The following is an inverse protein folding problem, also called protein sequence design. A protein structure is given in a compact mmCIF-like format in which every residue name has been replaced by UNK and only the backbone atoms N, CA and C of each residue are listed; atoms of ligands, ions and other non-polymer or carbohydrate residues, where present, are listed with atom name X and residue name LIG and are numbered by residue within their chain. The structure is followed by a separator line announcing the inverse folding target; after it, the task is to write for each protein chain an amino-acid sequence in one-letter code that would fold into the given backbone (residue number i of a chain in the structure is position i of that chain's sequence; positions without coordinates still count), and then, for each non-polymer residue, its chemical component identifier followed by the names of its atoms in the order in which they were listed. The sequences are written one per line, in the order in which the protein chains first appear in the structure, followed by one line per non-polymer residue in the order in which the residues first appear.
data_IF_910192196120
#
_entry.id   IF_910192196120
#
_cell.length_a   1.000
_cell.length_b   1.000
_cell.length_c   1.000
_cell.angle_alpha   90.00
_cell.angle_beta   90.00
_cell.angle_gamma   90.00
#
_symmetry.space_group_name_H-M   'P 1'
#
loop_
_entity.id
_entity.type
_entity.pdbx_description
1 polymer ?
#
# COMPACT_ATOMS: atom_id res chain seq x y z
N UNK A 1 26.14 -14.80 -27.61
CA UNK A 1 24.91 -13.99 -27.05
C UNK A 1 24.97 -12.63 -27.20
N UNK A 2 24.52 -12.75 -28.45
CA UNK A 2 23.40 -10.65 -28.83
C UNK A 2 22.87 -10.38 -27.35
N UNK A 3 23.34 -9.08 -27.42
CA UNK A 3 22.74 -8.58 -26.42
C UNK A 3 21.18 -8.03 -26.70
N UNK A 4 20.18 -8.29 -26.39
CA UNK A 4 18.98 -8.17 -26.93
C UNK A 4 18.53 -6.57 -26.72
N UNK A 5 18.59 -5.30 -27.62
CA UNK A 5 18.65 -4.28 -27.15
C UNK A 5 16.62 -3.94 -26.76
N UNK A 6 15.85 -4.55 -27.20
CA UNK A 6 14.05 -4.65 -27.03
C UNK A 6 14.04 -5.32 -25.36
N UNK A 7 15.27 -5.98 -25.05
CA UNK A 7 14.65 -6.53 -23.61
C UNK A 7 15.21 -5.15 -22.44
N UNK A 8 16.58 -4.62 -23.03
CA UNK A 8 17.00 -3.69 -22.28
C UNK A 8 15.99 -2.50 -22.11
N UNK A 9 15.26 -2.10 -23.06
CA UNK A 9 14.07 -1.15 -23.31
C UNK A 9 13.25 -1.31 -22.42
N UNK A 10 12.72 -2.72 -22.27
CA UNK A 10 11.52 -3.21 -21.56
C UNK A 10 11.80 -3.54 -19.72
N UNK A 11 13.27 -3.20 -19.61
CA UNK A 11 14.06 -3.32 -17.90
C UNK A 11 13.50 -1.82 -17.91
N UNK A 12 13.84 -1.17 -18.58
CA UNK A 12 13.91 0.57 -18.16
C UNK A 12 12.05 1.33 -17.83
N UNK A 13 11.54 0.75 -18.65
CA UNK A 13 10.33 1.07 -18.76
C UNK A 13 9.95 0.11 -17.31
N UNK A 14 9.87 -0.75 -17.01
CA UNK A 14 9.65 -1.15 -15.81
C UNK A 14 10.13 -1.09 -14.52
N UNK A 15 11.44 -0.01 -14.42
CA UNK A 15 12.33 0.26 -13.80
C UNK A 15 11.26 1.31 -13.34
N UNK A 16 10.72 2.55 -14.06
CA UNK A 16 10.29 3.83 -13.94
C UNK A 16 9.02 3.47 -13.28
N UNK A 17 7.95 2.17 -14.74
CA UNK A 17 6.82 2.21 -13.75
C UNK A 17 6.73 1.94 -12.05
N UNK A 18 7.64 0.94 -11.63
CA UNK A 18 7.80 0.60 -10.38
C UNK A 18 8.37 1.53 -9.38
N UNK A 19 9.06 2.36 -9.92
CA UNK A 19 9.62 3.61 -9.19
C UNK A 19 8.14 4.68 -8.86
N UNK A 20 7.57 4.79 -9.75
CA UNK A 20 6.13 5.92 -10.06
C UNK A 20 5.37 5.19 -9.12
N UNK A 21 4.82 3.70 -9.14
CA UNK A 21 4.17 3.10 -8.48
C UNK A 21 4.39 3.25 -6.58
N UNK A 22 5.37 3.29 -6.08
CA UNK A 22 6.01 3.58 -4.60
C UNK A 22 5.68 4.77 -4.30
N UNK A 23 5.59 5.61 -5.27
CA UNK A 23 5.51 7.16 -4.73
C UNK A 23 4.34 7.42 -4.58
N UNK A 24 3.24 6.81 -5.59
CA UNK A 24 1.97 6.82 -5.79
C UNK A 24 1.24 5.62 -4.63
N UNK A 25 1.98 4.61 -4.17
CA UNK A 25 1.74 4.01 -3.03
C UNK A 25 1.78 4.62 -1.66
N UNK A 26 3.30 5.33 -1.29
CA UNK A 26 2.94 6.52 -0.11
C UNK A 26 2.25 7.35 0.12
N UNK A 27 1.92 8.06 -1.22
CA UNK A 27 0.85 9.01 -1.38
C UNK A 27 -0.58 8.67 -0.90
N UNK A 28 -0.77 7.70 -1.52
CA UNK A 28 -2.30 7.04 -1.36
C UNK A 28 -2.35 6.63 0.14
N UNK A 29 -0.89 6.22 0.86
CA UNK A 29 -1.03 5.78 2.53
C UNK A 29 -1.32 6.95 3.01
N UNK A 30 -0.73 7.94 2.49
CA UNK A 30 -0.92 9.39 3.42
C UNK A 30 -2.14 10.04 3.58
N UNK A 31 -3.13 9.83 2.30
CA UNK A 31 -4.02 10.46 2.30
C UNK A 31 -4.75 9.39 3.19
N UNK A 32 -5.22 8.31 2.94
CA UNK A 32 -5.83 7.49 3.62
C UNK A 32 -5.54 7.55 5.54
N UNK A 33 -4.41 7.88 5.89
CA UNK A 33 -4.15 7.46 7.36
C UNK A 33 -4.94 9.52 7.01
N UNK A 34 -4.67 10.37 6.82
CA UNK A 34 -5.63 11.41 7.10
C UNK A 34 -6.82 11.57 7.13
N UNK A 35 -7.61 11.24 6.34
CA UNK A 35 -9.08 10.66 5.83
C UNK A 35 -9.43 9.82 7.60
N UNK A 36 -8.84 9.14 7.72
CA UNK A 36 -9.10 8.12 8.87
C UNK A 36 -9.14 8.91 10.17
N UNK A 37 -7.87 9.62 10.66
CA UNK A 37 -7.75 10.84 11.87
C UNK A 37 -8.76 11.22 11.49
N UNK A 38 -9.07 12.34 10.67
CA UNK A 38 -10.34 13.02 10.65
C UNK A 38 -11.54 12.63 10.64
N UNK A 39 -12.29 11.59 9.95
CA UNK A 39 -13.30 11.09 10.39
C UNK A 39 -12.91 10.44 11.86
N UNK A 40 -12.21 9.18 12.08
CA UNK A 40 -12.27 9.03 13.64
C UNK A 40 -13.26 9.22 14.76
N UNK A 41 -12.58 10.96 15.48
CA UNK A 41 -13.21 11.73 16.51
C UNK A 41 -14.71 11.25 16.18
N UNK A 42 -15.50 11.61 14.95
CA UNK A 42 -16.90 10.94 14.86
C UNK A 42 -17.16 9.89 14.65
N UNK A 43 -16.58 9.52 14.39
CA UNK A 43 -16.98 7.21 14.45
C UNK A 43 -16.96 7.02 15.57
N UNK A 44 -16.06 7.70 16.45
CA UNK A 44 -15.85 7.00 17.87
C UNK A 44 -17.23 7.62 18.78
N UNK A 45 -17.22 8.35 18.14
CA UNK A 45 -18.63 9.62 18.88
C UNK A 45 -20.08 8.97 18.70
N UNK A 46 -20.25 8.57 17.06
CA UNK A 46 -21.60 7.76 16.79
C UNK A 46 -21.56 6.62 16.98
N UNK A 47 -20.93 5.61 16.42
CA UNK A 47 -20.42 4.26 15.68
C UNK A 47 -20.06 3.71 16.99
N UNK A 48 -18.48 4.10 18.00
CA UNK A 48 -18.28 2.88 18.60
C UNK A 48 -19.12 2.95 20.32
N UNK A 49 -20.15 3.85 20.76
CA UNK A 49 -20.44 3.58 21.78
C UNK A 49 -21.85 3.06 21.99
N UNK A 50 -22.45 2.11 20.30
CA UNK A 50 -23.68 2.16 20.29
C UNK A 50 -23.78 0.45 20.73
N UNK A 51 -24.59 -0.14 20.92
CA UNK A 51 -25.23 -1.88 20.26
C UNK A 51 -24.24 -2.19 18.89
N UNK A 52 -24.04 -3.31 18.97
CA UNK A 52 -23.24 -3.68 17.76
C UNK A 52 -23.72 -4.61 16.89
N UNK A 53 -24.19 -4.03 16.49
CA UNK A 53 -25.14 -4.70 15.05
C UNK A 53 -24.20 -5.44 13.75
N UNK A 54 -25.06 -6.46 12.93
CA UNK A 54 -23.49 -6.98 12.27
C UNK A 54 -23.01 -6.26 11.19
N UNK A 55 -24.02 -4.79 10.57
CA UNK A 55 -23.59 -3.71 9.44
C UNK A 55 -22.44 -2.95 10.29
N UNK A 56 -22.45 -2.76 11.49
CA UNK A 56 -21.04 -2.05 11.88
C UNK A 56 -20.09 -3.02 12.47
N UNK A 57 -20.30 -4.46 12.59
CA UNK A 57 -18.75 -5.60 12.33
C UNK A 57 -18.20 -5.28 11.11
N UNK A 58 -19.03 -5.59 10.36
CA UNK A 58 -18.81 -5.04 8.68
C UNK A 58 -18.10 -4.22 8.25
N UNK A 59 -18.59 -2.56 9.01
CA UNK A 59 -18.34 -1.59 8.68
C UNK A 59 -16.49 -1.30 9.22
N UNK A 60 -16.80 -1.84 10.37
CA UNK A 60 -14.83 -2.05 11.28
C UNK A 60 -14.44 -2.99 10.35
N UNK A 61 -15.00 -4.12 10.14
CA UNK A 61 -13.50 -4.81 9.70
C UNK A 61 -13.35 -3.85 8.03
N UNK A 62 -14.19 -3.60 7.36
CA UNK A 62 -13.71 -2.82 6.50
C UNK A 62 -12.85 -1.68 6.57
N UNK A 63 -13.36 -0.99 7.64
CA UNK A 63 -12.30 0.14 8.14
C UNK A 63 -10.96 -0.06 8.34
N UNK A 64 -11.00 -1.53 9.15
CA UNK A 64 -9.26 -1.62 9.57
C UNK A 64 -8.71 -2.51 8.59
N UNK A 65 -9.55 -3.23 7.83
CA UNK A 65 -8.77 -4.12 6.76
C UNK A 65 -7.76 -2.89 5.55
N UNK A 66 -8.20 -2.12 5.22
CA UNK A 66 -7.75 -1.28 4.66
C UNK A 66 -6.42 -0.76 5.10
N UNK A 67 -6.77 -0.19 6.53
CA UNK A 67 -5.22 0.40 6.81
C UNK A 67 -3.86 -0.64 7.28
N UNK A 68 -4.69 -2.15 7.37
CA UNK A 68 -3.84 -3.98 7.19
C UNK A 68 -3.07 -4.09 6.41
N UNK A 69 -3.91 -4.20 5.28
CA UNK A 69 -3.12 -4.44 4.04
C UNK A 69 -2.59 -3.19 3.49
N UNK A 70 -2.56 -2.11 3.86
CA UNK A 70 -1.69 -0.84 3.22
C UNK A 70 -0.38 -1.44 4.01
N UNK A 71 -0.52 -1.53 5.56
CA UNK A 71 0.84 -1.72 6.03
C UNK A 71 1.90 -2.91 6.36
N UNK A 72 1.26 -4.27 5.29
CA UNK A 72 1.84 -5.17 4.47
C UNK A 72 2.54 -4.93 3.05
N UNK A 73 1.37 -4.27 2.47
CA UNK A 73 1.47 -4.06 0.93
C UNK A 73 2.88 -3.47 0.51
N UNK A 74 2.84 -2.27 1.15
CA UNK A 74 3.69 -0.75 1.50
C UNK A 74 4.87 -1.42 1.21
N UNK A 75 5.88 -2.19 2.74
CA UNK A 75 6.63 -2.56 3.00
C UNK A 75 7.32 -3.64 1.81
N UNK A 76 6.45 -4.43 1.40
CA UNK A 76 6.50 -5.47 0.75
C UNK A 76 7.36 -5.26 -0.75
N UNK A 77 6.54 -3.96 -1.25
CA UNK A 77 6.98 -2.93 -2.77
C UNK A 77 8.16 -2.65 -2.11
N UNK A 78 8.96 -2.61 -1.13
CA UNK A 78 10.46 -2.13 -0.67
C UNK A 78 11.29 -3.22 -0.62
N UNK A 79 10.68 -4.36 0.28
CA UNK A 79 11.56 -5.37 0.43
C UNK A 79 11.65 -6.30 -0.65
N UNK A 80 10.99 -6.03 -1.98
CA UNK A 80 11.44 -6.69 -3.06
C UNK A 80 12.49 -6.38 -3.95
N UNK A 81 12.85 -4.75 -3.89
CA UNK A 81 14.05 -3.91 -4.25
C UNK A 81 15.25 -4.55 -3.36
N UNK A 82 15.01 -4.37 -1.97
CA UNK A 82 16.30 -5.42 -1.38
C UNK A 82 16.80 -6.72 -1.88
N UNK A 83 15.97 -7.48 -1.77
CA UNK A 83 15.88 -9.04 -2.34
C UNK A 83 16.79 -8.86 -3.84
N UNK A 84 16.47 -8.02 -4.89
CA UNK A 84 17.31 -7.98 -6.02
C UNK A 84 18.33 -6.81 -6.54
N UNK A 85 18.47 -6.21 -5.02
CA UNK A 85 19.82 -5.56 -5.23
C UNK A 85 20.97 -6.66 -4.38
N UNK A 86 20.83 -7.51 -3.30
CA UNK A 86 21.41 -8.47 -2.97
C UNK A 86 21.67 -9.44 -3.95
N UNK A 87 20.71 -9.83 -4.97
CA UNK A 87 21.14 -10.65 -5.90
C UNK A 87 22.03 -10.30 -7.07
N UNK A 88 21.69 -8.83 -6.82
CA UNK A 88 23.27 -8.34 -8.14
C UNK A 88 24.58 -8.21 -7.18
N UNK A 89 24.59 -8.54 -6.43
CA UNK A 89 25.78 -7.77 -5.35
C UNK A 89 26.58 -9.16 -4.70
N UNK A 90 26.22 -10.11 -5.37
CA UNK A 90 26.67 -11.28 -5.02
C UNK A 90 27.29 -12.70 -6.27
#
# INVERSE_FOLDING_TARGET
MGFDRGAELDLDELYYATENTKYLAIALCTLLACEILETLPTEVRYVWGSRWSFGRIVFHANRIWAPVMLAIYVPSLFMYDISEKGARSA
#
